data_IF_847652405221
#
_entry.id   IF_847652405221
#
_cell.length_a   1.000
_cell.length_b   1.000
_cell.length_c   1.000
_cell.angle_alpha   90.00
_cell.angle_beta   90.00
_cell.angle_gamma   90.00
#
_symmetry.space_group_name_H-M   'P 1'
#
loop_
_entity.id
_entity.type
_entity.pdbx_description
1 polymer ?
#
# COMPACT_ATOMS: atom_id res chain seq x y z
N UNK A 1 14.44 14.17 -24.26
CA UNK A 1 13.69 13.46 -23.55
C UNK A 1 11.99 14.18 -22.93
N UNK A 2 12.33 15.61 -22.03
CA UNK A 2 11.65 15.79 -21.45
C UNK A 2 10.29 16.74 -22.54
N UNK A 3 11.11 16.96 -23.38
CA UNK A 3 10.30 17.86 -24.58
C UNK A 3 9.68 16.84 -25.73
N UNK A 4 10.01 15.41 -25.34
CA UNK A 4 9.26 14.36 -26.25
C UNK A 4 7.83 14.24 -25.57
N UNK A 5 8.02 13.86 -24.17
CA UNK A 5 6.92 13.17 -23.47
C UNK A 5 6.06 14.79 -23.45
N UNK A 6 6.47 15.81 -23.49
CA UNK A 6 5.66 16.77 -23.71
C UNK A 6 5.27 17.25 -25.11
N UNK A 7 5.64 16.39 -26.31
CA UNK A 7 4.84 16.90 -27.69
C UNK A 7 4.04 15.96 -27.65
N UNK A 8 4.08 14.57 -27.02
CA UNK A 8 3.31 12.84 -27.17
C UNK A 8 2.19 13.58 -26.52
N UNK A 9 1.95 14.74 -25.25
CA UNK A 9 0.67 14.56 -24.56
C UNK A 9 -0.34 15.83 -25.38
N UNK A 10 0.06 16.51 -26.29
CA UNK A 10 -0.69 17.38 -27.45
C UNK A 10 -1.02 16.07 -28.60
N UNK A 11 -0.02 15.19 -29.22
CA UNK A 11 -0.27 14.61 -30.64
C UNK A 11 -0.96 13.41 -29.84
N UNK A 12 -0.80 12.42 -28.92
CA UNK A 12 -1.32 11.47 -28.60
C UNK A 12 -1.73 11.33 -26.90
N UNK A 13 -2.74 12.49 -26.68
CA UNK A 13 -3.09 12.54 -25.35
C UNK A 13 -3.02 11.12 -24.56
N UNK A 14 -3.92 10.07 -25.03
CA UNK A 14 -4.42 8.69 -24.34
C UNK A 14 -3.49 7.88 -24.12
N UNK A 15 -2.19 7.72 -25.39
CA UNK A 15 -1.04 7.02 -25.14
C UNK A 15 0.12 7.60 -24.25
N UNK A 16 0.11 8.92 -23.95
CA UNK A 16 1.09 9.40 -22.69
C UNK A 16 0.36 9.19 -21.68
N UNK A 17 -0.94 9.17 -21.50
CA UNK A 17 -1.63 8.79 -20.01
C UNK A 17 -1.36 6.93 -19.85
N UNK A 18 -1.47 6.11 -20.43
CA UNK A 18 -1.10 4.84 -20.63
C UNK A 18 0.26 4.85 -19.86
N UNK A 19 1.43 5.99 -20.32
CA UNK A 19 3.02 5.38 -20.06
C UNK A 19 2.95 5.83 -18.80
N UNK A 20 2.13 7.33 -18.27
CA UNK A 20 2.22 7.19 -16.84
C UNK A 20 1.41 6.38 -16.21
N UNK A 21 0.98 5.58 -16.49
CA UNK A 21 0.04 4.85 -15.69
C UNK A 21 0.94 3.47 -15.51
N UNK A 22 1.38 2.73 -16.39
CA UNK A 22 2.92 2.38 -16.44
C UNK A 22 3.98 2.51 -15.79
N UNK A 23 4.30 4.13 -15.30
CA UNK A 23 5.22 4.35 -14.21
C UNK A 23 4.75 4.11 -13.19
N UNK A 24 3.54 4.32 -12.70
CA UNK A 24 2.86 3.92 -11.58
C UNK A 24 3.04 2.27 -11.09
N UNK A 25 3.16 1.54 -12.48
CA UNK A 25 3.61 -0.14 -11.93
C UNK A 25 5.14 -0.36 -11.47
N UNK A 26 5.51 0.69 -12.12
CA UNK A 26 7.10 0.02 -11.56
C UNK A 26 7.33 0.93 -10.19
N UNK A 27 6.53 1.91 -9.84
CA UNK A 27 6.68 3.04 -8.57
C UNK A 27 6.36 1.73 -7.35
N UNK A 28 4.90 1.33 -8.06
CA UNK A 28 4.08 0.08 -7.18
C UNK A 28 5.25 -1.10 -7.05
N UNK A 29 5.94 -1.68 -8.06
CA UNK A 29 7.02 -2.51 -8.06
C UNK A 29 8.07 -2.14 -6.99
N UNK A 30 8.71 -1.36 -6.93
CA UNK A 30 9.63 -0.85 -5.91
C UNK A 30 9.56 -0.48 -4.43
N UNK A 31 8.01 -0.19 -4.23
CA UNK A 31 7.55 0.10 -3.07
C UNK A 31 7.67 -1.10 -2.81
N UNK A 32 6.61 -1.83 -2.63
CA UNK A 32 6.37 -3.32 -2.50
C UNK A 32 7.70 -4.01 -2.14
N UNK A 33 9.07 -4.34 -3.05
CA UNK A 33 10.13 -4.74 -2.62
C UNK A 33 10.76 -3.69 -1.40
N UNK A 34 10.44 -2.59 -1.45
CA UNK A 34 11.05 -1.59 -0.49
C UNK A 34 10.12 -1.82 1.01
N UNK A 35 8.91 -2.56 1.07
CA UNK A 35 7.64 -2.88 2.27
C UNK A 35 8.73 -4.14 2.90
N UNK A 36 8.93 -5.42 1.24
CA UNK A 36 9.19 -6.18 2.16
C UNK A 36 10.32 -6.35 2.67
N UNK A 37 11.50 -5.43 2.43
CA UNK A 37 12.41 -5.47 3.15
C UNK A 37 12.50 -4.71 4.29
N UNK A 38 11.69 -3.70 4.09
CA UNK A 38 11.36 -3.00 5.85
C UNK A 38 11.02 -4.09 7.05
N UNK A 39 9.94 -4.85 6.59
CA UNK A 39 9.28 -5.94 7.14
C UNK A 39 10.48 -7.08 7.71
N UNK A 40 11.16 -7.46 6.88
CA UNK A 40 12.32 -8.57 7.43
C UNK A 40 13.46 -7.37 8.26
N UNK A 41 13.76 -6.47 7.93
CA UNK A 41 14.09 -5.83 8.69
C UNK A 41 13.89 -5.69 10.26
N UNK A 42 12.81 -5.40 10.38
CA UNK A 42 11.85 -4.68 11.59
C UNK A 42 10.98 -6.19 12.26
N UNK A 43 11.26 -7.33 11.31
CA UNK A 43 10.54 -8.32 11.70
C UNK A 43 10.33 -8.58 12.96
N UNK A 44 11.62 -9.16 14.26
CA UNK A 44 11.06 -9.53 15.29
C UNK A 44 10.10 -8.39 16.06
N UNK A 45 10.72 -7.19 16.01
CA UNK A 45 9.64 -6.01 16.68
C UNK A 45 8.52 -5.84 16.18
N UNK A 46 7.89 -5.92 14.55
CA UNK A 46 6.53 -6.03 14.28
C UNK A 46 6.18 -7.10 14.37
N UNK A 47 6.46 -8.29 14.74
CA UNK A 47 5.60 -10.04 15.16
C UNK A 47 5.74 -9.83 16.66
N UNK A 48 6.83 -9.26 17.61
CA UNK A 48 6.75 -9.14 19.26
C UNK A 48 4.97 -8.46 19.12
N UNK A 49 5.09 -6.90 18.37
CA UNK A 49 3.93 -6.40 18.89
C UNK A 49 2.66 -7.21 18.29
N UNK A 50 2.67 -7.50 16.73
CA UNK A 50 1.42 -8.35 16.39
C UNK A 50 0.96 -9.97 16.83
N UNK A 51 2.13 -10.72 16.99
CA UNK A 51 1.58 -11.74 17.42
C UNK A 51 1.78 -12.30 19.36
N UNK A 52 2.22 -10.90 19.60
CA UNK A 52 2.93 -11.38 21.14
C UNK A 52 4.70 -12.12 21.36
N UNK A 53 5.09 -12.73 19.85
CA UNK A 53 5.73 -13.62 19.68
C UNK A 53 6.72 -13.29 18.78
N UNK A 54 8.18 -12.78 19.37
CA UNK A 54 8.85 -12.28 18.68
C UNK A 54 9.90 -13.38 17.52
N UNK A 55 9.60 -14.86 18.14
CA UNK A 55 10.06 -15.92 17.30
C UNK A 55 8.66 -16.43 16.41
N UNK A 56 8.20 -15.79 15.90
CA UNK A 56 6.65 -16.52 15.46
C UNK A 56 7.71 -16.61 13.59
N UNK A 57 8.62 -15.93 13.23
CA UNK A 57 9.29 -16.02 12.45
C UNK A 57 11.12 -16.03 12.84
N UNK A 58 11.42 -16.86 12.33
CA UNK A 58 13.10 -16.83 12.55
C UNK A 58 13.58 -17.10 11.38
N UNK A 59 13.02 -16.75 10.12
CA UNK A 59 13.75 -16.82 8.70
C UNK A 59 13.32 -15.64 8.23
N UNK A 60 13.53 -15.11 7.14
CA UNK A 60 12.99 -14.28 6.63
C UNK A 60 11.61 -14.74 5.87
N UNK A 61 10.99 -13.62 5.87
CA UNK A 61 9.47 -14.03 5.43
C UNK A 61 9.34 -14.66 4.23
N UNK A 62 8.64 -15.90 4.07
CA UNK A 62 8.24 -16.08 2.75
C UNK A 62 6.90 -15.15 1.99
N UNK A 63 6.77 -15.22 0.90
CA UNK A 63 6.10 -14.92 0.25
C UNK A 63 4.31 -14.64 0.64
N UNK A 64 3.89 -15.41 0.67
CA UNK A 64 2.43 -15.60 1.41
C UNK A 64 2.58 -14.99 2.81
N UNK A 65 3.13 -14.98 3.77
CA UNK A 65 3.58 -14.54 5.79
C UNK A 65 3.95 -12.98 5.34
N UNK A 66 4.47 -12.63 3.98
CA UNK A 66 4.50 -11.24 3.63
C UNK A 66 3.48 -10.68 3.41
N UNK A 67 2.62 -10.85 2.33
CA UNK A 67 0.89 -10.22 1.93
C UNK A 67 0.17 -10.51 3.06
N UNK A 68 0.11 -11.52 3.73
CA UNK A 68 -0.71 -11.94 5.10
C UNK A 68 -0.41 -10.73 6.23
N UNK A 69 0.66 -10.43 6.33
CA UNK A 69 1.51 -9.52 7.23
C UNK A 69 1.28 -8.12 6.73
N UNK A 70 1.79 -7.87 5.59
CA UNK A 70 1.76 -6.43 4.62
C UNK A 70 -0.34 -5.67 4.94
N UNK A 71 -0.68 -7.15 4.55
CA UNK A 71 -2.40 -6.30 4.51
C UNK A 71 -3.07 -5.49 6.03
N UNK A 72 -2.17 -5.83 6.86
CA UNK A 72 -2.04 -5.24 8.92
C UNK A 72 -2.84 -3.59 8.42
N UNK A 73 -2.10 -2.66 7.35
CA UNK A 73 -2.32 -1.07 7.28
C UNK A 73 -3.70 -1.07 6.43
N UNK A 74 -4.06 -1.95 5.93
CA UNK A 74 -5.10 -2.11 5.31
C UNK A 74 -6.67 -2.79 5.73
N UNK A 75 -6.37 -3.63 6.54
CA UNK A 75 -7.65 -4.30 7.67
C UNK A 75 -7.51 -3.04 9.04
N UNK A 76 -6.96 -2.25 9.33
CA UNK A 76 -6.92 -1.29 10.68
C UNK A 76 -6.81 0.32 9.84
N UNK A 77 -7.03 0.28 8.81
CA UNK A 77 -7.48 1.58 7.68
C UNK A 77 -8.30 2.82 8.75
N UNK A 78 -9.68 1.82 9.25
CA UNK A 78 -10.41 3.00 10.04
C UNK A 78 -9.90 3.30 11.49
N UNK A 79 -9.11 1.93 12.44
CA UNK A 79 -8.84 2.63 13.38
C UNK A 79 -7.50 3.27 13.51
N UNK A 80 -7.07 3.14 12.47
CA UNK A 80 -5.98 4.97 12.04
C UNK A 80 -6.27 5.33 11.65
N UNK A 81 -7.50 6.07 11.38
CA UNK A 81 -8.11 7.18 11.10
C UNK A 81 -9.10 7.61 12.16
N UNK A 82 -9.22 6.73 12.89
CA UNK A 82 -9.88 7.29 14.14
C UNK A 82 -8.80 7.70 15.46
N UNK A 83 -8.27 7.30 15.53
CA UNK A 83 -6.87 7.48 16.47
C UNK A 83 -5.70 8.84 15.62
N UNK A 84 -5.69 8.91 14.59
CA UNK A 84 -5.08 9.79 13.80
C UNK A 84 -5.94 11.26 14.00
N UNK A 85 -7.11 11.11 13.56
CA UNK A 85 -8.53 12.18 13.56
C UNK A 85 -9.07 12.02 14.68
N UNK A 86 -9.23 11.34 15.96
CA UNK A 86 -9.91 11.66 16.87
C UNK A 86 -11.67 11.48 16.74
N UNK A 87 -11.80 10.89 15.49
CA UNK A 87 -13.07 10.28 15.06
C UNK A 87 -13.48 8.56 15.64
N UNK A 88 -14.95 9.12 15.62
CA UNK A 88 -15.40 7.42 16.04
C UNK A 88 -15.83 6.87 14.96
N UNK A 89 -15.47 6.28 13.76
CA UNK A 89 -15.74 5.26 12.47
C UNK A 89 -16.81 4.09 13.52
N UNK A 90 -18.31 4.07 13.27
CA UNK A 90 -19.21 2.86 13.93
C UNK A 90 -18.38 2.13 13.16
N UNK A 91 -18.27 0.63 13.92
CA UNK A 91 -17.42 -0.66 13.67
C UNK A 91 -18.52 -1.32 12.10
N UNK A 92 -18.01 -1.10 10.88
CA UNK A 92 -18.63 -1.69 10.22
C UNK A 92 -18.49 -3.12 9.78
N UNK A 93 -17.09 -3.55 9.96
CA UNK A 93 -16.56 -4.61 10.57
C UNK A 93 -17.22 -5.57 12.23
N UNK A 94 -17.98 -6.84 11.64
CA UNK A 94 -18.14 -7.45 12.74
C UNK A 94 -16.90 -8.48 13.47
N UNK A 95 -17.23 -8.98 14.60
CA UNK A 95 -16.08 -9.88 15.09
C UNK A 95 -15.31 -10.84 14.07
N UNK A 96 -15.21 -10.40 13.00
CA UNK A 96 -14.23 -11.69 11.90
C UNK A 96 -13.54 -10.78 11.05
N UNK A 97 -12.90 -9.73 11.90
CA UNK A 97 -11.76 -9.36 11.20
C UNK A 97 -10.56 -10.20 11.55
N UNK A 98 -9.46 -10.26 9.96
CA UNK A 98 -8.61 -11.13 9.68
C UNK A 98 -7.47 -10.68 10.89
N UNK A 99 -7.26 -9.94 11.22
CA UNK A 99 -6.62 -10.41 12.23
C UNK A 99 -6.95 -9.50 13.96
N UNK A 100 -7.34 -10.03 15.07
CA UNK A 100 -7.30 -9.12 16.32
C UNK A 100 -6.48 -8.72 16.61
N UNK A 101 -5.27 -7.41 16.48
CA UNK A 101 -4.81 -6.73 17.45
C UNK A 101 -5.80 -5.61 18.10
N UNK A 102 -4.71 -5.40 19.43
CA UNK A 102 -6.00 -4.41 20.54
C UNK A 102 -5.56 -3.13 19.89
N UNK A 103 -6.23 -2.08 20.03
CA UNK A 103 -5.83 -0.73 20.25
C UNK A 103 -4.15 -0.15 20.39
N UNK A 104 -3.94 -0.63 21.76
CA UNK A 104 -2.98 -0.68 21.96
C UNK A 104 -1.61 -1.13 21.40
N UNK A 105 -1.81 -2.52 20.14
CA UNK A 105 -0.71 -2.75 19.68
C UNK A 105 -1.03 -2.09 18.31
N UNK A 106 -1.72 -1.73 17.64
CA UNK A 106 -1.57 -0.74 16.88
C UNK A 106 -1.76 0.67 17.43
N UNK A 107 -1.41 1.21 18.28
CA UNK A 107 -0.47 2.06 18.49
C UNK A 107 0.56 2.58 18.98
N UNK A 108 1.18 1.01 19.27
CA UNK A 108 2.41 0.81 19.27
C UNK A 108 3.27 0.60 17.26
N UNK A 109 2.15 -0.22 16.92
CA UNK A 109 2.71 -0.50 15.49
C UNK A 109 2.87 1.26 14.90
N UNK A 110 1.73 2.19 15.41
CA UNK A 110 2.33 3.45 14.50
C UNK A 110 3.26 4.01 14.94
N UNK A 111 3.49 3.99 16.24
CA UNK A 111 4.43 5.13 16.80
C UNK A 111 5.54 4.63 16.25
N UNK A 112 5.93 3.20 16.31
CA UNK A 112 7.57 2.24 16.06
C UNK A 112 7.46 1.93 15.06
N UNK A 113 6.76 2.02 14.07
CA UNK A 113 7.00 1.08 12.69
C UNK A 113 6.09 2.10 11.74
N UNK A 114 5.98 3.55 11.50
CA UNK A 114 5.31 4.73 10.66
C UNK A 114 6.02 4.29 9.41
N UNK A 115 6.81 3.84 8.98
CA UNK A 115 7.20 3.30 7.66
C UNK A 115 6.52 2.03 6.96
N UNK A 116 6.26 1.44 7.53
CA UNK A 116 5.66 0.31 7.24
C UNK A 116 4.01 0.47 6.66
N UNK A 117 3.15 1.48 8.10
CA UNK A 117 1.57 2.11 6.92
C UNK A 117 2.09 3.18 5.90
N UNK A 118 3.18 3.71 5.97
CA UNK A 118 3.34 4.85 4.82
C UNK A 118 3.84 3.44 3.42
N UNK A 119 4.92 2.94 3.22
CA UNK A 119 4.87 2.14 2.45
C UNK A 119 3.67 1.35 1.58
N UNK A 120 2.76 0.43 2.61
CA UNK A 120 1.60 0.04 2.28
C UNK A 120 0.69 1.16 1.35
N UNK A 121 0.56 1.76 2.21
CA UNK A 121 -0.40 3.24 1.47
C UNK A 121 -0.09 3.90 0.39
N UNK A 122 1.27 3.98 -0.07
CA UNK A 122 1.78 3.91 -0.90
C UNK A 122 2.20 3.16 -2.15
N UNK A 123 2.12 2.18 -2.12
CA UNK A 123 1.68 1.09 -2.54
C UNK A 123 0.39 0.93 -3.04
N UNK A 124 -0.45 1.00 -2.14
CA UNK A 124 -2.07 1.04 -2.98
C UNK A 124 -2.37 2.40 -3.57
N UNK A 125 -2.06 3.71 -3.03
CA UNK A 125 -2.35 4.35 -4.40
C UNK A 125 -1.86 4.48 -5.58
N UNK A 126 -0.13 3.96 -5.34
CA UNK A 126 0.71 3.37 -6.84
C UNK A 126 -0.18 2.60 -7.58
N UNK A 127 -0.78 1.32 -7.01
CA UNK A 127 -1.36 0.70 -7.54
C UNK A 127 -2.75 1.04 -8.13
N UNK A 128 -3.57 1.90 -7.52
CA UNK A 128 -4.78 2.27 -8.12
C UNK A 128 -4.59 3.34 -8.95
N UNK A 129 -3.79 4.33 -8.53
CA UNK A 129 -3.21 5.42 -9.59
C UNK A 129 -2.80 4.81 -11.37
N UNK A 130 -2.20 4.32 -11.05
CA UNK A 130 -1.87 3.02 -12.21
C UNK A 130 -2.80 2.61 -12.73
N UNK A 131 -3.99 1.74 -12.19
CA UNK A 131 -5.25 1.21 -12.78
C UNK A 131 -6.22 2.12 -13.46
N UNK A 132 -6.56 3.46 -12.54
CA UNK A 132 -7.29 4.35 -12.95
C UNK A 132 -6.80 5.10 -14.69
N UNK A 133 -5.04 5.51 -14.65
CA UNK A 133 -4.52 6.20 -15.66
C UNK A 133 -4.53 5.03 -17.33
N UNK A 134 -4.41 3.86 -16.85
CA UNK A 134 -4.42 2.85 -18.05
C UNK A 134 -5.93 2.51 -18.45
N UNK A 135 -6.61 2.17 -17.91
CA UNK A 135 -8.25 2.62 -18.09
C UNK A 135 -8.72 4.19 -19.17
N UNK A 136 -8.12 5.20 -17.99
CA UNK A 136 -8.65 6.27 -18.89
C UNK A 136 -7.59 6.87 -20.27
N UNK A 137 -6.44 6.49 -20.42
CA UNK A 137 -5.54 5.98 -21.86
C UNK A 137 -6.49 5.36 -22.58
N UNK A 138 -6.91 4.09 -22.00
CA UNK A 138 -7.47 3.75 -22.89
C UNK A 138 -8.72 4.08 -23.72
N UNK A 139 -9.55 4.51 -22.74
CA UNK A 139 -10.63 4.85 -22.98
C UNK A 139 -10.91 5.96 -24.10
N UNK A 140 -10.04 7.28 -23.76
CA UNK A 140 -9.33 8.46 -24.73
C UNK A 140 -9.37 7.63 -26.05
N UNK A 141 -8.09 6.95 -25.82
CA UNK A 141 -7.57 6.15 -27.31
C UNK A 141 -8.74 5.46 -28.50
N UNK A 142 -9.94 5.04 -27.54
CA UNK A 142 -10.85 4.29 -28.07
C UNK A 142 -12.32 5.46 -28.50
N UNK A 143 -12.67 5.79 -27.90
CA UNK A 143 -13.71 6.23 -27.67
C UNK A 143 -13.76 8.30 -28.15
N UNK A 144 -12.28 8.80 -27.69
CA UNK A 144 -12.69 10.17 -27.85
C UNK A 144 -11.49 10.70 -28.95
N UNK A 145 -11.11 9.69 -30.29
CA UNK A 145 -10.52 9.66 -30.98
C UNK A 145 -11.51 10.94 -32.33
#
# INVERSE_FOLDING_TARGET
>A
MFEILLSMSKDRPGLFIILVGVLFIIVAWVVVISLYIYINIYLKGICKIVYKDEKRFTKLMEPFDFFYLSILPSAYWKEILNVKFNTSFKAFYGNNVYYKIGDSQLKELLKNYPMFFFLHYFFMLSGLLSMSLLFLGYSIEHFFK
#
